data_IF_426797906906
#
_entry.id   IF_426797906906
#
_cell.length_a   1.000
_cell.length_b   1.000
_cell.length_c   1.000
_cell.angle_alpha   90.00
_cell.angle_beta   90.00
_cell.angle_gamma   90.00
#
_symmetry.space_group_name_H-M   'P 1'
#
loop_
_entity.id
_entity.type
_entity.pdbx_description
1 polymer ?
#
# COMPACT_ATOMS: atom_id res chain seq x y z
N UNK A 1 -10.20 15.83 -16.31
CA UNK A 1 -8.84 15.29 -15.11
C UNK A 1 -8.71 13.72 -15.31
N UNK A 2 -7.33 13.46 -16.04
CA UNK A 2 -7.15 12.33 -15.98
C UNK A 2 -6.42 11.40 -14.80
N UNK A 3 -6.86 10.67 -14.88
CA UNK A 3 -6.17 9.42 -13.26
C UNK A 3 -4.93 9.79 -12.69
N UNK A 4 -4.22 9.26 -13.98
CA UNK A 4 -2.64 9.62 -13.40
C UNK A 4 -2.41 11.65 -13.59
N UNK A 5 -3.01 12.00 -13.09
CA UNK A 5 -2.82 13.84 -13.18
C UNK A 5 -3.40 13.98 -11.57
N UNK A 6 -4.39 13.30 -11.02
CA UNK A 6 -4.94 13.09 -10.15
C UNK A 6 -3.69 12.37 -9.31
N UNK A 7 -3.79 11.35 -9.42
CA UNK A 7 -2.69 10.59 -8.56
C UNK A 7 -1.49 11.04 -8.59
N UNK A 8 -0.92 11.62 -9.07
CA UNK A 8 0.64 12.71 -9.44
C UNK A 8 0.20 13.62 -8.15
N UNK A 9 -1.05 14.53 -8.23
CA UNK A 9 -1.37 15.58 -7.34
C UNK A 9 -1.43 15.07 -5.68
N UNK A 10 -2.26 13.86 -5.39
CA UNK A 10 -2.14 13.04 -4.49
C UNK A 10 -0.71 12.82 -3.98
N UNK A 11 0.01 12.29 -4.51
CA UNK A 11 1.54 11.99 -3.95
C UNK A 11 2.30 13.18 -3.30
N UNK A 12 2.00 14.56 -4.46
CA UNK A 12 2.80 16.03 -3.93
C UNK A 12 1.75 16.53 -2.89
N UNK A 13 0.84 16.01 -2.59
CA UNK A 13 -0.01 16.78 -1.48
C UNK A 13 0.20 15.43 -0.12
N UNK A 14 1.25 14.09 -0.11
CA UNK A 14 1.33 13.80 0.80
C UNK A 14 2.79 13.70 1.34
N UNK A 15 3.37 14.43 0.34
CA UNK A 15 4.77 15.08 0.36
C UNK A 15 4.39 16.12 1.11
N UNK A 16 3.72 17.16 0.73
CA UNK A 16 2.87 18.32 1.50
C UNK A 16 3.13 18.01 2.97
N UNK A 17 2.35 17.81 2.89
CA UNK A 17 1.50 16.66 4.64
C UNK A 17 2.63 16.44 5.54
N UNK A 18 3.88 15.83 4.73
CA UNK A 18 4.84 15.23 5.64
C UNK A 18 5.85 16.42 6.49
N UNK A 19 5.93 17.08 5.05
CA UNK A 19 7.00 18.40 5.78
C UNK A 19 6.12 19.48 6.42
N UNK A 20 4.66 19.71 6.38
CA UNK A 20 3.50 20.27 7.44
C UNK A 20 4.11 19.85 8.48
N UNK A 21 3.36 18.34 8.71
CA UNK A 21 4.03 17.56 10.54
C UNK A 21 5.15 17.86 10.62
N UNK A 22 6.20 17.68 9.87
CA UNK A 22 7.34 17.80 10.80
C UNK A 22 7.30 19.15 11.09
N UNK A 23 7.15 20.59 10.86
CA UNK A 23 6.90 21.24 11.93
C UNK A 23 8.82 21.83 11.90
N UNK A 24 8.94 22.24 10.42
CA UNK A 24 9.98 22.76 10.23
C UNK A 24 11.71 21.94 10.42
N UNK A 25 11.01 20.79 11.15
CA UNK A 25 12.29 19.85 10.74
C UNK A 25 12.53 19.09 9.21
N UNK A 26 13.46 18.35 8.67
CA UNK A 26 13.21 17.49 7.59
C UNK A 26 12.46 15.97 7.94
N UNK A 27 11.85 15.82 7.10
CA UNK A 27 10.77 14.54 7.54
C UNK A 27 11.97 13.47 7.05
N UNK A 28 12.20 12.12 7.70
CA UNK A 28 12.73 11.01 7.66
C UNK A 28 12.16 10.48 6.52
N UNK A 29 12.34 9.36 6.12
CA UNK A 29 11.66 7.77 5.29
C UNK A 29 10.28 7.39 5.47
N UNK A 30 10.06 6.73 6.71
CA UNK A 30 9.31 6.50 7.68
C UNK A 30 8.40 7.17 7.22
N UNK A 31 8.38 8.67 7.78
CA UNK A 31 7.87 9.98 7.98
C UNK A 31 7.03 10.74 6.47
N UNK A 32 7.65 10.14 5.21
CA UNK A 32 7.23 10.76 4.32
C UNK A 32 5.70 9.36 3.87
N UNK A 33 6.44 8.11 4.17
CA UNK A 33 5.36 7.32 3.88
C UNK A 33 4.57 7.25 4.75
N UNK A 34 4.41 7.25 5.96
CA UNK A 34 3.42 7.57 7.10
C UNK A 34 2.38 8.80 6.80
N UNK A 35 2.80 9.63 6.36
CA UNK A 35 2.01 10.84 5.33
C UNK A 35 1.28 9.98 4.28
N UNK A 36 1.68 9.61 3.62
CA UNK A 36 1.03 9.08 2.38
C UNK A 36 -0.34 7.86 2.80
N UNK A 37 0.08 7.15 4.01
CA UNK A 37 -0.65 6.40 4.55
C UNK A 37 -1.90 6.85 5.48
N UNK A 38 -1.49 8.16 5.72
CA UNK A 38 -2.11 8.98 6.87
C UNK A 38 -3.68 9.05 6.56
N UNK A 39 -4.57 8.64 7.62
CA UNK A 39 -6.33 8.82 7.76
C UNK A 39 -6.75 10.04 6.31
N UNK A 40 -6.08 11.71 6.76
CA UNK A 40 -6.56 11.86 5.35
C UNK A 40 -6.61 11.66 4.34
N UNK A 41 -5.23 11.51 3.81
CA UNK A 41 -4.91 11.19 2.67
C UNK A 41 -5.46 9.93 2.06
N UNK A 42 -5.51 8.69 2.46
CA UNK A 42 -6.16 7.50 1.97
C UNK A 42 -7.72 8.04 1.62
N UNK A 43 -8.53 8.71 2.40
CA UNK A 43 -10.10 9.40 2.36
C UNK A 43 -10.08 9.71 1.07
N UNK A 44 -8.86 10.95 0.99
CA UNK A 44 -8.92 11.69 -0.44
C UNK A 44 -8.79 10.83 -2.00
N UNK A 45 -7.96 9.90 -1.85
CA UNK A 45 -7.67 9.45 -2.83
C UNK A 45 -8.89 8.06 -3.15
N UNK A 46 -9.72 7.55 -1.95
CA UNK A 46 -10.53 7.26 -2.25
C UNK A 46 -12.24 7.88 -3.08
N UNK A 47 -12.18 8.96 -2.20
CA UNK A 47 -12.96 9.70 -3.05
C UNK A 47 -12.83 10.21 -4.36
N UNK A 48 -11.49 10.23 -5.08
CA UNK A 48 -10.55 10.62 -6.42
C UNK A 48 -10.50 9.31 -7.12
N UNK A 49 -10.59 7.98 -7.03
CA UNK A 49 -10.63 6.50 -7.15
C UNK A 49 -11.90 6.22 -7.37
N UNK A 50 -12.75 6.45 -6.72
CA UNK A 50 -14.45 6.40 -6.91
C UNK A 50 -14.91 6.49 -7.91
N UNK A 51 -14.50 7.95 -8.81
CA UNK A 51 -14.76 8.66 -9.76
C UNK A 51 -14.18 8.03 -11.53
N UNK A 52 -12.66 7.33 -11.14
CA UNK A 52 -12.79 6.27 -11.98
C UNK A 52 -12.52 4.46 -12.67
N UNK A 53 -13.33 4.50 -11.44
CA UNK A 53 -14.12 3.11 -11.71
C UNK A 53 -14.83 2.76 -12.56
N UNK A 54 -15.33 1.73 -12.96
CA UNK A 54 -16.48 1.38 -13.88
C UNK A 54 -17.81 1.86 -13.04
N UNK A 55 -18.90 2.57 -13.63
CA UNK A 55 -20.04 2.55 -12.76
C UNK A 55 -20.86 0.95 -12.11
N UNK A 56 -21.17 1.53 -11.31
CA UNK A 56 -21.69 0.30 -10.24
C UNK A 56 -20.80 -0.48 -9.76
N UNK A 57 -18.93 -0.13 -9.68
CA UNK A 57 -18.40 -0.34 -8.63
C UNK A 57 -17.76 0.50 -7.09
N UNK A 58 -17.76 0.04 -6.17
CA UNK A 58 -17.82 0.60 -5.00
C UNK A 58 -16.21 0.58 -4.66
N UNK A 59 -15.28 1.32 -4.52
CA UNK A 59 -14.11 1.88 -4.02
C UNK A 59 -13.71 1.95 -2.28
N UNK A 60 -12.78 1.20 -1.86
CA UNK A 60 -12.31 1.26 -0.44
C UNK A 60 -10.83 1.57 -0.88
N UNK A 61 -10.18 2.34 0.18
CA UNK A 61 -8.75 2.90 0.51
C UNK A 61 -8.72 3.00 1.95
N UNK A 62 -7.35 2.33 1.85
CA UNK A 62 -6.70 2.07 3.55
C UNK A 62 -5.62 2.45 3.63
N UNK A 63 -4.80 3.09 4.32
CA UNK A 63 -3.73 3.05 4.62
C UNK A 63 -3.41 2.61 6.44
N UNK A 64 -2.06 1.94 6.22
CA UNK A 64 -1.89 1.16 7.45
C UNK A 64 -0.44 1.39 7.86
N UNK A 65 -0.11 1.94 8.72
CA UNK A 65 1.34 2.43 8.84
C UNK A 65 1.57 1.55 10.06
N UNK A 66 3.49 0.96 9.63
CA UNK A 66 3.63 0.52 10.84
C UNK A 66 5.49 0.83 11.12
N UNK A 67 6.41 1.36 11.98
CA UNK A 67 7.11 1.90 11.78
C UNK A 67 8.25 1.12 12.33
N UNK A 68 7.81 -0.37 12.72
CA UNK A 68 8.68 -1.80 12.49
C UNK A 68 8.31 -2.56 11.60
N UNK A 69 9.12 -2.43 10.19
CA UNK A 69 8.71 -4.04 9.20
C UNK A 69 9.09 -4.89 9.70
N UNK A 70 8.60 -5.96 8.72
CA UNK A 70 9.05 -7.09 8.90
C UNK A 70 10.84 -7.56 8.38
N UNK A 71 12.00 -7.96 9.01
CA UNK A 71 12.87 -8.74 8.42
C UNK A 71 12.80 -9.21 7.66
N UNK A 72 13.81 -9.87 6.93
CA UNK A 72 13.89 -11.07 6.20
C UNK A 72 15.36 -11.54 6.35
N UNK A 73 15.91 -12.85 5.96
CA UNK A 73 17.71 -13.05 6.24
C UNK A 73 17.77 -14.01 5.13
N UNK A 74 18.40 -13.54 3.91
CA UNK A 74 18.82 -14.45 2.85
C UNK A 74 19.72 -15.52 3.32
N UNK A 75 19.25 -16.53 3.00
CA UNK A 75 20.27 -17.79 3.02
C UNK A 75 21.98 -17.91 3.70
N UNK A 76 22.42 -17.71 2.80
CA UNK A 76 23.60 -17.16 2.77
C UNK A 76 24.62 -15.76 2.63
N UNK A 77 23.43 -14.95 3.94
CA UNK A 77 23.39 -13.79 4.59
C UNK A 77 23.86 -13.83 5.81
N UNK A 78 24.37 -13.38 6.78
CA UNK A 78 24.63 -13.00 7.89
C UNK A 78 23.28 -12.19 8.64
N UNK A 79 23.50 -10.90 7.82
CA UNK A 79 22.56 -9.88 8.36
C UNK A 79 21.52 -9.91 7.77
N UNK A 80 20.10 -9.74 8.46
CA UNK A 80 18.75 -9.70 8.36
C UNK A 80 18.62 -8.14 7.95
N UNK A 81 17.45 -7.74 7.14
CA UNK A 81 17.17 -6.56 5.91
C UNK A 81 15.73 -6.63 5.69
N UNK A 82 15.03 -5.59 6.08
CA UNK A 82 13.42 -5.18 5.99
C UNK A 82 12.58 -5.36 4.59
N UNK A 83 12.13 -6.23 4.81
CA UNK A 83 11.70 -6.82 3.21
C UNK A 83 11.15 -5.81 2.70
N UNK A 84 10.59 -4.54 2.91
CA UNK A 84 9.55 -3.57 2.45
C UNK A 84 9.99 -2.31 3.14
N UNK A 85 9.85 -0.90 2.89
CA UNK A 85 9.15 0.46 3.44
C UNK A 85 7.64 0.51 3.23
N UNK A 86 6.94 -0.05 1.95
CA UNK A 86 5.69 0.20 1.38
C UNK A 86 5.25 -0.92 0.91
N UNK A 87 3.81 -1.50 0.95
CA UNK A 87 3.16 -2.34 0.24
C UNK A 87 1.64 -1.93 -0.59
N UNK A 88 2.22 -2.17 -1.66
CA UNK A 88 0.26 -1.73 -2.30
C UNK A 88 -0.52 -3.00 -2.77
N UNK A 89 -1.71 -3.24 -1.96
CA UNK A 89 -2.85 -4.55 -2.23
C UNK A 89 -4.11 -3.50 -2.82
N UNK A 90 -3.99 -4.11 -4.09
CA UNK A 90 -5.20 -4.00 -4.64
C UNK A 90 -5.90 -5.46 -4.79
N UNK A 91 -7.64 -5.79 -4.11
CA UNK A 91 -8.42 -6.65 -4.38
C UNK A 91 -9.69 -6.49 -4.37
N UNK A 92 -10.18 -7.05 -6.16
CA UNK A 92 -11.15 -6.94 -6.45
C UNK A 92 -12.02 -8.39 -6.73
N UNK A 93 -13.37 -7.87 -6.20
CA UNK A 93 -14.41 -9.00 -5.70
C UNK A 93 -15.48 -8.50 -6.95
N UNK A 94 -15.61 -9.48 -7.69
CA UNK A 94 -16.36 -10.00 -8.88
C UNK A 94 -17.81 -9.93 -8.39
N UNK A 95 -18.86 -9.25 -9.07
CA UNK A 95 -20.35 -9.96 -8.35
C UNK A 95 -20.97 -11.68 -8.69
N UNK A 96 -20.26 -11.96 -9.66
CA UNK A 96 -20.40 -12.94 -9.86
C UNK A 96 -20.05 -14.33 -9.61
N UNK A 97 -21.28 -15.31 -8.77
CA UNK A 97 -20.88 -16.03 -7.67
C UNK A 97 -19.47 -17.00 -8.85
N UNK A 98 -19.03 -17.16 -9.73
CA UNK A 98 -18.01 -18.15 -10.44
C UNK A 98 -16.25 -17.55 -10.63
N UNK A 99 -16.60 -16.00 -10.57
CA UNK A 99 -15.12 -15.31 -10.68
C UNK A 99 -14.71 -14.96 -9.06
N UNK A 100 -13.50 -15.81 -9.50
CA UNK A 100 -12.77 -15.77 -8.26
C UNK A 100 -11.93 -14.41 -7.82
N UNK A 101 -12.30 -13.48 -6.50
CA UNK A 101 -11.93 -12.96 -6.21
C UNK A 101 -10.15 -12.54 -6.99
N UNK A 102 -9.56 -11.43 -7.18
CA UNK A 102 -8.59 -11.08 -8.02
C UNK A 102 -7.35 -10.12 -7.03
N UNK A 103 -6.12 -10.59 -6.85
CA UNK A 103 -5.49 -9.75 -6.13
C UNK A 103 -4.16 -9.15 -6.54
N UNK A 104 -3.87 -8.44 -6.51
CA UNK A 104 -2.31 -7.69 -6.47
C UNK A 104 -1.84 -7.00 -5.93
N UNK A 105 -0.46 -7.37 -5.62
CA UNK A 105 0.51 -6.75 -4.66
C UNK A 105 2.13 -6.20 -5.07
N UNK A 106 2.72 -5.05 -4.48
CA UNK A 106 3.80 -4.61 -5.19
C UNK A 106 4.30 -4.18 -3.89
N UNK A 107 5.54 -4.70 -3.27
CA UNK A 107 6.51 -3.86 -2.60
C UNK A 107 7.28 -3.09 -2.74
N UNK A 108 7.56 -1.25 -2.29
CA UNK A 108 8.82 -0.89 -2.35
C UNK A 108 9.50 -0.37 -1.26
N UNK A 109 10.77 -0.33 -1.75
CA UNK A 109 12.19 -0.02 -1.13
C UNK A 109 12.44 1.88 -1.55
N UNK A 110 11.97 2.40 -0.41
CA UNK A 110 12.28 3.93 -0.54
C UNK A 110 13.15 4.22 -0.31
N UNK A 111 13.84 5.61 -0.59
CA UNK A 111 15.39 6.01 -0.20
C UNK A 111 14.63 7.68 -0.90
N UNK A 112 15.52 8.09 0.38
CA UNK A 112 15.75 9.72 0.29
C UNK A 112 16.61 10.36 -0.21
N UNK A 113 16.39 11.31 -1.52
CA UNK A 113 17.34 11.61 -2.53
C UNK A 113 16.74 12.84 -3.35
N UNK A 114 17.57 13.79 -3.82
CA UNK A 114 17.59 15.06 -4.30
C UNK A 114 17.38 14.76 -5.56
N UNK A 115 17.64 12.96 -6.05
CA UNK A 115 17.28 12.68 -7.88
C UNK A 115 16.73 11.70 -8.11
N UNK A 116 16.22 11.19 -8.97
CA UNK A 116 16.12 10.12 -9.25
C UNK A 116 16.66 8.87 -9.55
N UNK A 117 18.13 9.16 -9.05
CA UNK A 117 18.97 7.90 -8.81
C UNK A 117 19.09 7.79 -7.03
N UNK A 118 19.19 6.55 -6.46
CA UNK A 118 19.22 5.69 -5.10
C UNK A 118 20.75 6.43 -4.66
N UNK A 119 21.46 6.63 -5.19
CA UNK A 119 23.03 6.77 -5.28
C UNK A 119 23.88 5.10 -5.12
N UNK A 120 24.97 4.70 -4.72
CA UNK A 120 25.43 3.57 -4.22
C UNK A 120 24.59 2.64 -3.05
N UNK A 121 24.20 1.54 -3.53
CA UNK A 121 23.60 0.71 -2.08
C UNK A 121 24.54 -0.98 -1.85
N UNK A 122 26.15 0.15 -2.26
CA UNK A 122 26.62 -1.26 -1.93
C UNK A 122 27.05 -1.78 -0.31
N UNK A 123 26.85 -0.61 0.72
CA UNK A 123 27.33 -0.59 1.72
C UNK A 123 26.09 -1.24 2.80
N UNK A 124 26.51 -2.25 3.88
CA UNK A 124 25.35 -2.48 4.94
C UNK A 124 24.79 -3.57 4.50
N UNK A 125 23.36 -3.13 5.27
CA UNK A 125 22.12 -3.92 4.83
C UNK A 125 21.86 -3.95 3.77
N UNK A 126 21.73 -2.49 2.80
CA UNK A 126 21.39 -2.19 1.98
C UNK A 126 21.58 -3.36 0.53
N UNK A 127 22.96 -3.52 0.72
CA UNK A 127 23.74 -4.69 -0.43
C UNK A 127 22.47 -5.98 -0.26
N UNK A 128 22.08 -6.45 0.98
CA UNK A 128 20.96 -7.50 1.01
C UNK A 128 20.32 -7.31 0.32
N UNK A 129 19.68 -5.85 0.91
CA UNK A 129 17.97 -5.87 -0.09
C UNK A 129 18.34 -5.69 -0.97
N UNK A 130 19.39 -4.83 -2.07
CA UNK A 130 19.43 -5.25 -3.43
C UNK A 130 19.63 -6.12 -4.11
N UNK A 131 20.08 -7.13 -3.23
CA UNK A 131 20.24 -8.83 -3.84
C UNK A 131 18.76 -9.45 -3.60
N UNK A 132 17.84 -9.28 -2.17
CA UNK A 132 16.89 -9.43 -2.24
C UNK A 132 15.25 -9.53 -3.45
N UNK A 133 15.81 -8.48 -3.83
CA UNK A 133 15.11 -7.68 -5.17
C UNK A 133 15.39 -7.99 -6.21
N UNK A 134 16.52 -8.46 -6.38
CA UNK A 134 17.17 -8.65 -7.84
C UNK A 134 17.05 -9.99 -7.93
N UNK A 135 17.20 -10.58 -6.78
CA UNK A 135 17.17 -12.59 -7.03
C UNK A 135 15.73 -13.36 -6.69
N UNK A 136 15.31 -12.27 -5.40
CA UNK A 136 14.53 -13.15 -4.63
C UNK A 136 14.60 -14.67 -4.24
N UNK A 137 15.92 -14.55 -4.08
CA UNK A 137 16.56 -15.52 -3.45
C UNK A 137 16.27 -16.39 -2.50
N UNK A 138 16.20 -17.55 -1.60
CA UNK A 138 14.85 -17.66 -0.39
C UNK A 138 15.87 -17.39 0.83
N UNK A 139 14.63 -17.37 1.53
CA UNK A 139 14.95 -16.51 2.99
C UNK A 139 14.41 -16.76 3.99
N UNK A 140 14.85 -16.59 5.14
CA UNK A 140 14.45 -16.44 6.38
C UNK A 140 13.14 -15.39 6.59
N UNK A 141 12.09 -15.61 7.52
CA UNK A 141 11.50 -14.54 8.82
C UNK A 141 12.86 -14.43 9.80
N UNK A 142 12.94 -13.23 10.05
CA UNK A 142 13.62 -13.22 11.42
C UNK A 142 12.49 -12.12 12.86
N UNK A 143 12.32 -11.32 12.00
CA UNK A 143 11.99 -10.58 12.75
C UNK A 143 10.56 -9.72 12.67
N UNK A 144 9.19 -9.92 13.03
CA UNK A 144 7.70 -9.96 12.88
C UNK A 144 7.26 -10.20 11.29
N UNK A 145 8.58 -11.75 10.78
CA UNK A 145 7.82 -12.16 9.80
C UNK A 145 7.84 -13.75 10.78
N UNK A 146 7.31 -14.55 10.03
CA UNK A 146 7.69 -16.34 10.86
C UNK A 146 8.57 -16.83 9.84
N UNK A 147 9.31 -18.02 10.16
CA UNK A 147 10.35 -18.30 9.96
C UNK A 147 10.28 -19.01 8.28
N UNK A 148 8.65 -19.44 8.21
CA UNK A 148 8.72 -20.09 6.60
C UNK A 148 7.23 -20.38 6.63
N UNK A 149 6.49 -20.65 5.57
CA UNK A 149 4.89 -21.42 5.43
C UNK A 149 5.12 -23.03 6.01
N UNK A 150 4.05 -23.07 6.83
CA UNK A 150 4.09 -24.84 6.99
C UNK A 150 4.36 -25.43 5.69
N UNK A 151 4.83 -26.44 6.45
CA UNK A 151 5.89 -27.82 5.36
C UNK A 151 6.94 -27.23 4.71
N UNK A 152 7.56 -26.19 4.85
CA UNK A 152 8.62 -25.52 3.85
C UNK A 152 9.89 -25.01 4.84
N UNK A 153 11.12 -25.18 4.41
CA UNK A 153 12.23 -25.07 5.52
C UNK A 153 12.20 -23.43 5.49
N UNK A 154 11.96 -22.75 4.44
CA UNK A 154 12.49 -21.29 3.85
C UNK A 154 10.93 -20.89 3.17
N UNK A 155 11.27 -19.04 3.40
CA UNK A 155 10.40 -18.72 2.07
C UNK A 155 11.10 -18.47 0.86
N UNK A 156 9.79 -18.64 -0.57
CA UNK A 156 10.46 -18.63 -1.75
C UNK A 156 9.79 -18.32 -2.88
N UNK A 157 9.67 -17.20 -2.89
CA UNK A 157 8.78 -16.01 -3.70
C UNK A 157 9.34 -16.12 -5.42
N UNK A 158 9.95 -17.50 -5.44
CA UNK A 158 9.63 -18.06 -7.00
C UNK A 158 9.71 -19.23 -7.05
N UNK A 159 9.19 -19.69 -5.77
CA UNK A 159 8.33 -21.49 -5.90
C UNK A 159 9.29 -22.53 -6.45
N UNK A 160 10.69 -22.36 -5.93
CA UNK A 160 11.62 -23.35 -6.14
C UNK A 160 12.03 -23.43 -7.76
N UNK A 161 11.44 -22.38 -8.20
CA UNK A 161 11.83 -22.03 -9.54
C UNK A 161 10.95 -22.39 -10.50
N UNK A 162 9.47 -22.61 -10.49
CA UNK A 162 8.69 -22.69 -10.97
C UNK A 162 8.09 -21.26 -11.75
N UNK A 163 8.14 -20.07 -11.08
CA UNK A 163 8.46 -19.11 -11.75
C UNK A 163 9.18 -18.40 -11.99
N UNK A 164 9.46 -17.85 -13.02
CA UNK A 164 10.08 -16.55 -13.83
C UNK A 164 10.77 -15.74 -13.48
N UNK A 165 11.96 -15.83 -13.45
CA UNK A 165 13.00 -14.15 -12.49
C UNK A 165 11.95 -13.15 -12.80
N UNK A 166 11.52 -13.35 -14.24
CA UNK A 166 10.68 -11.87 -14.44
C UNK A 166 9.74 -11.48 -13.59
N UNK A 167 8.79 -12.66 -13.30
CA UNK A 167 7.66 -12.81 -12.56
C UNK A 167 7.84 -12.54 -10.80
N UNK A 168 9.08 -12.53 -10.25
CA UNK A 168 9.53 -12.52 -9.06
C UNK A 168 9.15 -11.58 -8.54
N UNK A 169 10.76 -10.91 -9.88
CA UNK A 169 11.00 -9.13 -9.86
C UNK A 169 10.32 -8.29 -9.77
N UNK A 170 8.96 -8.19 -10.49
CA UNK A 170 7.73 -8.07 -10.70
C UNK A 170 6.82 -7.33 -9.01
N UNK A 171 7.02 -8.65 -8.14
CA UNK A 171 6.73 -8.37 -6.69
C UNK A 171 7.11 -7.14 -5.67
N UNK A 172 8.52 -6.50 -6.51
CA UNK A 172 9.13 -5.14 -6.14
C UNK A 172 9.80 -4.02 -7.07
N UNK A 173 9.83 -3.33 -6.28
CA UNK A 173 10.40 -2.28 -7.43
C UNK A 173 11.31 -1.06 -5.83
N UNK A 174 11.93 -0.26 -6.38
CA UNK A 174 12.74 0.76 -5.76
C UNK A 174 11.64 1.78 -5.74
N UNK A 175 11.80 3.29 -4.73
CA UNK A 175 11.29 4.37 -4.87
C UNK A 175 11.87 5.19 -4.67
N UNK A 176 12.35 6.21 -4.95
CA UNK A 176 13.12 7.41 -4.56
C UNK A 176 11.97 8.60 -4.15
N UNK A 177 12.12 9.37 -3.45
CA UNK A 177 11.36 10.10 -2.90
C UNK A 177 12.10 11.82 -2.64
N UNK A 178 11.35 12.71 -3.28
CA UNK A 178 12.60 14.01 -2.98
C UNK A 178 12.52 14.68 -1.70
N UNK A 179 14.35 14.82 -1.38
CA UNK A 179 14.45 15.12 0.09
C UNK A 179 14.54 16.08 0.59
N UNK A 180 13.84 17.54 0.16
CA UNK A 180 13.59 18.74 -0.26
C UNK A 180 11.93 19.12 -0.39
N UNK A 181 12.01 19.93 0.28
CA UNK A 181 10.84 20.75 0.43
C UNK A 181 10.28 21.22 -1.01
N UNK A 182 9.36 20.39 -1.71
CA UNK A 182 9.07 21.35 -2.43
C UNK A 182 7.88 20.65 -3.30
N UNK A 183 6.76 21.35 -2.74
CA UNK A 183 5.37 21.32 -3.30
C UNK A 183 5.08 22.43 -4.23
N UNK A 184 3.56 22.76 -5.05
CA UNK A 184 3.13 22.94 -5.71
C UNK A 184 1.83 23.48 -5.57
N UNK A 185 0.88 22.65 -4.62
CA UNK A 185 -0.11 22.64 -4.74
C UNK A 185 -1.11 23.40 -3.17
N UNK A 186 -2.07 24.08 -3.40
CA UNK A 186 -3.10 23.71 -2.52
C UNK A 186 -4.03 22.43 -2.27
N UNK A 187 -3.85 21.77 -0.89
CA UNK A 187 -4.59 20.63 -0.67
C UNK A 187 -6.03 21.31 -1.50
N UNK A 188 -6.42 21.58 -2.60
CA UNK A 188 -7.76 21.63 -3.09
C UNK A 188 -9.47 21.19 -2.33
N UNK A 189 -8.90 20.60 -1.07
CA UNK A 189 -10.45 20.13 -0.53
C UNK A 189 -10.28 20.81 1.10
N UNK A 190 -11.17 21.92 1.73
CA UNK A 190 -10.63 22.04 3.17
C UNK A 190 -10.31 21.54 4.26
N UNK A 191 -10.31 20.06 4.02
CA UNK A 191 -9.71 19.17 5.23
C UNK A 191 -8.22 19.16 5.08
N UNK A 192 -7.50 20.09 3.89
CA UNK A 192 -6.33 20.18 4.07
C UNK A 192 -5.54 21.67 3.90
N UNK A 193 -5.68 22.59 4.63
CA UNK A 193 -5.37 23.56 4.59
C UNK A 193 -3.66 23.62 4.90
N UNK A 194 -3.06 23.10 3.77
CA UNK A 194 -1.53 23.11 3.32
C UNK A 194 -1.48 24.31 2.83
N UNK A 195 -1.22 25.73 2.68
CA UNK A 195 -0.62 26.75 2.25
C UNK A 195 -0.08 26.49 0.65
N UNK A 196 -0.36 27.09 -0.30
CA UNK A 196 -0.01 26.69 -1.37
C UNK A 196 1.57 27.73 -1.56
N UNK A 197 2.30 26.56 -1.46
CA UNK A 197 3.85 27.35 -0.89
C UNK A 197 4.45 26.46 -2.22
N UNK A 198 5.36 27.17 -3.35
CA UNK A 198 6.40 26.56 -3.97
C UNK A 198 7.33 26.26 -2.97
N UNK A 199 7.68 25.61 -2.03
CA UNK A 199 8.86 25.14 -1.59
C UNK A 199 10.26 25.57 -2.26
N UNK A 200 10.74 25.72 -0.99
CA UNK A 200 12.58 26.45 -1.72
C UNK A 200 13.57 26.03 -3.03
N UNK A 201 12.44 24.60 -2.90
CA UNK A 201 13.42 23.33 -3.84
C UNK A 201 12.61 23.18 -5.29
N UNK A 202 11.10 23.54 -5.41
CA UNK A 202 10.14 23.35 -6.48
C UNK A 202 11.31 23.44 -7.52
N UNK A 203 11.63 24.28 -8.15
CA UNK A 203 13.08 24.37 -8.94
C UNK A 203 13.67 22.91 -9.52
N UNK A 204 14.29 22.39 -7.86
CA UNK A 204 15.03 21.65 -8.25
C UNK A 204 14.51 20.04 -8.52
N UNK A 205 12.91 20.10 -7.87
CA UNK A 205 12.05 18.86 -8.21
C UNK A 205 11.91 18.85 -9.77
N UNK A 206 11.80 20.17 -10.18
CA UNK A 206 11.14 20.27 -11.53
C UNK A 206 12.23 19.54 -12.64
N UNK A 207 13.73 20.01 -12.05
CA UNK A 207 14.70 19.51 -12.59
C UNK A 207 15.07 17.83 -12.80
N UNK A 208 14.73 17.61 -11.41
CA UNK A 208 15.28 16.20 -11.32
C UNK A 208 14.64 15.21 -10.86
N UNK A 209 13.29 15.55 -11.07
CA UNK A 209 11.93 14.67 -11.01
C UNK A 209 10.92 14.65 -12.44
N UNK A 210 10.44 13.52 -12.58
CA UNK A 210 9.34 13.17 -13.45
C UNK A 210 8.23 13.92 -13.53
N UNK A 211 8.03 14.87 -14.42
CA UNK A 211 5.87 15.42 -14.37
C UNK A 211 5.89 16.02 -12.69
N UNK A 212 6.74 16.53 -12.31
CA UNK A 212 7.02 17.60 -11.14
C UNK A 212 6.28 16.61 -9.77
N UNK A 213 6.47 14.54 -10.12
CA UNK A 213 6.01 14.07 -8.86
C UNK A 213 7.50 13.85 -7.76
N UNK A 214 6.85 14.13 -6.57
CA UNK A 214 7.68 14.07 -5.26
C UNK A 214 8.22 13.05 -5.31
N UNK A 215 7.63 11.63 -5.84
CA UNK A 215 8.14 10.38 -5.97
C UNK A 215 8.19 9.73 -7.30
N UNK A 216 9.34 8.95 -7.56
CA UNK A 216 9.40 8.18 -8.41
C UNK A 216 9.82 6.97 -8.31
N UNK A 217 9.78 6.01 -9.37
CA UNK A 217 9.87 4.22 -9.00
C UNK A 217 11.11 4.05 -10.00
N UNK A 218 11.74 2.75 -10.07
CA UNK A 218 12.44 1.80 -10.69
C UNK A 218 11.96 0.80 -10.35
N UNK A 219 12.17 -0.43 -11.75
CA UNK A 219 12.39 -1.67 -11.36
C UNK A 219 13.27 -2.45 -10.91
N UNK A 220 12.64 -3.37 -9.64
CA UNK A 220 14.03 -4.65 -9.02
C UNK A 220 15.13 -4.40 -9.98
N UNK A 221 16.57 -4.47 -9.73
CA UNK A 221 17.48 -4.61 -10.01
C UNK A 221 17.83 -5.98 -11.27
N UNK A 222 18.00 -6.13 -12.54
CA UNK A 222 18.52 -7.40 -13.67
C UNK A 222 19.15 -8.32 -12.90
N UNK A 223 19.41 -9.00 -12.59
CA UNK A 223 20.50 -10.40 -12.38
C UNK A 223 22.01 -9.71 -12.79
N UNK A 224 22.71 -9.74 -12.25
CA UNK A 224 24.29 -9.42 -12.23
C UNK A 224 24.31 -7.93 -12.22
N UNK A 225 23.36 -7.48 -11.92
CA UNK A 225 23.25 -5.90 -11.51
C UNK A 225 24.29 -5.73 -10.47
N UNK A 226 25.14 -4.83 -9.77
CA UNK A 226 25.66 -4.61 -8.55
C UNK A 226 25.19 -3.47 -8.15
N UNK A 227 25.27 -3.54 -6.51
CA UNK A 227 24.84 -2.28 -6.01
C UNK A 227 25.08 -1.00 -5.90
N UNK A 228 26.69 -1.53 -6.03
CA UNK A 228 27.27 -0.37 -5.94
C UNK A 228 26.81 1.62 -7.17
N UNK A 229 26.30 0.21 -8.29
CA UNK A 229 25.40 1.40 -9.00
C UNK A 229 24.22 2.04 -8.86
N UNK A 230 23.34 1.20 -7.78
CA UNK A 230 22.07 1.85 -7.13
C UNK A 230 21.01 1.58 -8.59
N UNK A 231 20.21 2.06 -8.09
CA UNK A 231 18.73 2.19 -9.34
C UNK A 231 18.05 3.46 -9.08
N UNK A 232 18.34 3.44 -10.88
CA UNK A 232 17.90 4.77 -11.15
C UNK A 232 15.75 4.11 -11.36
N UNK A 233 15.41 5.07 -10.42
CA UNK A 233 13.52 5.71 -10.82
C UNK A 233 13.29 6.88 -11.44
N UNK A 234 13.38 6.08 -12.65
CA UNK A 234 12.66 7.09 -13.96
C UNK A 234 11.45 7.41 -14.27
N UNK A 235 11.01 6.21 -13.57
CA UNK A 235 8.88 6.14 -14.00
C UNK A 235 8.67 7.35 -12.55
N UNK A 236 7.30 7.88 -13.30
CA UNK A 236 7.07 9.05 -11.80
C UNK A 236 6.00 8.28 -11.15
N UNK A 237 6.02 8.37 -9.93
CA UNK A 237 4.80 7.69 -8.69
C UNK A 237 3.24 7.63 -9.29
N UNK A 238 3.12 8.42 -9.80
CA UNK A 238 1.80 8.66 -10.19
C UNK A 238 1.35 7.46 -11.73
N UNK A 239 2.37 7.24 -12.55
CA UNK A 239 2.33 6.26 -13.83
C UNK A 239 2.35 4.70 -13.04
N UNK A 240 3.30 4.63 -11.89
CA UNK A 240 3.23 3.03 -11.12
C UNK A 240 1.91 2.95 -10.95
N UNK A 241 1.47 3.93 -9.61
CA UNK A 241 -0.06 3.57 -9.09
C UNK A 241 -1.27 3.29 -9.52
N UNK A 242 -1.04 4.57 -11.10
CA UNK A 242 -1.96 4.32 -12.06
C UNK A 242 -1.61 2.46 -12.86
N UNK A 243 -0.69 2.11 -13.32
CA UNK A 243 -0.15 0.87 -14.01
C UNK A 243 -1.10 -0.42 -12.75
N UNK A 244 -0.50 -0.22 -11.68
CA UNK A 244 -0.80 -0.77 -10.32
C UNK A 244 -2.45 -0.96 -10.46
N UNK A 245 -2.98 -0.08 -10.58
CA UNK A 245 -4.51 -0.08 -10.52
C UNK A 245 -5.06 -0.21 -11.73
N UNK A 246 -4.63 -0.35 -12.73
CA UNK A 246 -5.39 -1.46 -14.29
C UNK A 246 -4.80 -2.47 -14.32
N UNK A 247 -3.64 -3.28 -13.42
CA UNK A 247 -3.12 -4.51 -13.21
C UNK A 247 -2.47 -4.46 -14.40
N UNK A 248 -1.62 -3.49 -14.61
CA UNK A 248 -0.42 -3.72 -15.61
C UNK A 248 1.00 -3.42 -14.48
N UNK A 249 0.98 -3.34 -13.78
CA UNK A 249 1.98 -3.40 -12.61
C UNK A 249 1.96 -4.22 -11.21
N UNK A 250 2.90 -4.74 -11.39
CA UNK A 250 2.91 -5.57 -9.67
C UNK A 250 2.24 -7.49 -9.80
N UNK A 251 2.69 -7.73 -8.79
CA UNK A 251 2.70 -9.40 -8.74
C UNK A 251 1.22 -9.70 -8.66
N UNK A 252 0.29 -10.19 -9.46
CA UNK A 252 -0.68 -11.04 -9.10
C UNK A 252 -0.76 -12.13 -7.81
N UNK A 253 -1.59 -12.05 -6.97
CA UNK A 253 -1.79 -13.39 -5.92
C UNK A 253 -2.97 -13.37 -5.14
N UNK A 254 -3.26 -14.67 -4.91
CA UNK A 254 -4.59 -16.03 -4.59
C UNK A 254 -4.88 -15.22 -3.19
N UNK A 255 -6.29 -14.12 -3.53
CA UNK A 255 -6.47 -14.10 -1.93
C UNK A 255 -7.01 -15.05 -1.25
N UNK A 256 -7.02 -15.00 0.47
CA UNK A 256 -7.27 -15.72 0.91
C UNK A 256 -6.48 -17.01 1.63
N UNK A 257 -5.27 -17.59 0.71
CA UNK A 257 -4.32 -18.59 0.69
C UNK A 257 -3.68 -18.46 2.05
N UNK A 258 -3.49 -19.20 2.73
CA UNK A 258 -2.75 -18.96 3.88
C UNK A 258 -1.46 -20.36 3.84
N UNK A 259 -1.60 -21.26 3.20
CA UNK A 259 -0.72 -22.55 3.00
C UNK A 259 -0.43 -23.08 1.89
N UNK A 260 0.65 -23.85 1.69
CA UNK A 260 0.76 -24.35 0.54
C UNK A 260 1.70 -24.03 -0.42
N UNK A 261 2.18 -23.88 -1.85
CA UNK A 261 3.15 -24.07 -2.32
C UNK A 261 3.97 -22.20 -3.05
N UNK A 262 2.28 -21.76 -2.72
CA UNK A 262 2.28 -20.13 -3.17
C UNK A 262 2.36 -19.33 -2.03
N UNK A 263 3.96 -19.21 -1.77
CA UNK A 263 4.68 -18.00 -0.44
C UNK A 263 4.31 -17.23 -1.33
N UNK A 264 4.01 -16.44 -2.01
CA UNK A 264 3.92 -15.19 -2.46
C UNK A 264 2.17 -14.44 -2.00
N UNK A 265 1.32 -15.61 -2.30
CA UNK A 265 -0.19 -15.20 -1.87
C UNK A 265 -0.14 -15.33 -0.49
N UNK A 266 0.65 -15.96 -0.33
CA UNK A 266 0.93 -16.61 1.78
C UNK A 266 1.37 -15.66 2.46
N UNK A 267 2.09 -14.96 1.93
CA UNK A 267 3.16 -13.90 2.12
C UNK A 267 1.80 -12.67 2.17
N UNK A 268 1.46 -12.28 1.41
CA UNK A 268 0.25 -10.87 1.00
C UNK A 268 -0.75 -11.12 2.07
N UNK A 269 -1.36 -12.28 1.71
CA UNK A 269 -2.46 -12.83 3.43
C UNK A 269 -2.46 -12.43 4.49
N UNK A 270 -1.05 -12.79 4.86
CA UNK A 270 -0.45 -12.91 6.25
C UNK A 270 0.12 -11.63 6.40
N UNK A 271 0.52 -10.58 5.53
CA UNK A 271 0.42 -8.66 5.69
C UNK A 271 -0.86 -8.29 6.02
N UNK A 272 -1.78 -8.52 5.39
CA UNK A 272 -2.76 -8.37 5.18
C UNK A 272 -3.70 -8.68 6.74
N UNK A 273 -4.17 -10.00 6.77
CA UNK A 273 -4.32 -10.47 8.09
C UNK A 273 -4.03 -9.71 9.62
N UNK A 274 -2.51 -9.94 9.11
CA UNK A 274 -1.55 -9.25 10.60
C UNK A 274 -1.88 -8.06 10.61
N UNK A 275 -2.14 -6.48 9.78
CA UNK A 275 -2.82 -5.50 9.32
C UNK A 275 -4.19 -4.97 10.04
N UNK A 276 -5.57 -6.57 9.25
CA UNK A 276 -6.38 -6.44 10.32
C UNK A 276 -6.59 -6.75 11.96
N UNK A 277 -5.87 -6.76 12.66
CA UNK A 277 -6.37 -7.18 14.11
C UNK A 277 -6.97 -6.48 14.66
N UNK A 278 -7.50 -6.47 15.21
CA UNK A 278 -8.85 -5.53 16.22
C UNK A 278 -7.96 -4.88 17.64
N UNK A 279 -6.70 -5.50 17.99
CA UNK A 279 -5.85 -4.93 19.20
C UNK A 279 -5.09 -4.44 18.46
N UNK A 280 -4.77 -3.95 16.89
CA UNK A 280 -4.09 -3.00 16.23
C UNK A 280 -4.00 -2.08 16.06
N UNK A 281 -4.68 -1.53 17.42
CA UNK A 281 -4.82 0.36 17.89
C UNK A 281 -3.06 0.84 18.26
N UNK A 282 -2.43 0.37 17.35
CA UNK A 282 -0.53 0.88 17.26
C UNK A 282 -0.76 1.96 17.67
N UNK A 283 -0.14 2.38 18.75
CA UNK A 283 0.28 3.89 18.50
C UNK A 283 1.86 3.65 17.24
N UNK A 284 1.87 4.71 16.99
CA UNK A 284 3.55 5.40 16.33
C UNK A 284 3.74 6.42 16.81
N UNK A 285 5.20 6.76 17.20
CA UNK A 285 5.41 7.69 17.82
C UNK A 285 6.46 8.22 16.34
N UNK A 286 6.39 9.64 16.20
CA UNK A 286 7.60 10.19 14.99
C UNK A 286 8.00 11.33 15.11
N UNK A 287 9.09 10.96 15.98
CA UNK A 287 9.40 12.38 16.20
C UNK A 287 9.80 13.72 15.08
N UNK A 288 10.05 13.28 14.38
CA UNK A 288 10.24 13.95 12.73
C UNK A 288 9.06 13.95 12.14
N UNK A 289 7.89 13.74 12.58
CA UNK A 289 6.21 14.27 12.02
C UNK A 289 5.62 15.27 13.26
N UNK A 290 6.70 15.30 14.65
CA UNK A 290 5.51 15.59 15.80
C UNK A 290 4.49 14.98 16.24
N UNK A 291 4.54 13.59 16.10
CA UNK A 291 3.68 12.27 16.33
C UNK A 291 3.86 12.15 17.73
N UNK A 292 3.31 12.37 18.70
CA UNK A 292 3.15 11.97 19.96
C UNK A 292 2.86 10.63 20.28
N UNK A 293 1.53 10.50 19.95
CA UNK A 293 0.90 9.02 19.90
C UNK A 293 -0.23 8.89 18.75
N UNK A 294 0.00 8.52 17.77
CA UNK A 294 -0.75 8.51 16.35
C UNK A 294 -0.93 7.16 16.09
N UNK A 295 -2.40 6.80 15.87
CA UNK A 295 -3.35 5.42 15.24
C UNK A 295 -2.23 5.52 13.88
N UNK A 296 -1.95 3.85 13.64
CA UNK A 296 -1.40 3.14 13.18
C UNK A 296 -2.26 2.23 11.78
N UNK A 297 -3.35 3.50 11.88
CA UNK A 297 -4.39 2.54 10.83
C UNK A 297 -5.48 1.91 11.54
N UNK A 298 -6.72 2.14 11.65
CA UNK A 298 -7.85 1.16 12.50
C UNK A 298 -8.13 -0.17 12.08
N UNK A 299 -8.44 -1.22 12.79
CA UNK A 299 -8.95 -2.41 12.25
C UNK A 299 -9.53 -2.24 10.62
N UNK A 300 -9.07 -3.36 10.20
CA UNK A 300 -9.48 -3.07 8.57
C UNK A 300 -10.88 -4.58 8.78
N UNK A 301 -11.52 -4.29 9.25
CA UNK A 301 -13.17 -5.43 9.26
C UNK A 301 -13.51 -5.62 8.03
N UNK A 302 -13.08 -5.13 7.29
CA UNK A 302 -13.26 -5.43 5.97
C UNK A 302 -12.73 -7.37 5.65
N UNK A 303 -11.57 -7.26 6.38
CA UNK A 303 -11.15 -9.05 6.49
C UNK A 303 -12.18 -10.02 7.45
N UNK A 304 -12.67 -9.22 8.26
CA UNK A 304 -13.81 -10.17 8.82
C UNK A 304 -15.55 -9.91 8.43
N UNK A 305 -15.48 -9.04 7.84
CA UNK A 305 -16.55 -8.40 7.06
C UNK A 305 -17.06 -9.46 5.33
N UNK A 306 -15.85 -9.74 4.84
CA UNK A 306 -15.71 -10.33 3.59
C UNK A 306 -16.36 -11.32 3.40
N UNK A 307 -16.81 -12.73 4.47
CA UNK A 307 -17.90 -13.30 4.10
C UNK A 307 -18.96 -12.54 4.34
N UNK A 308 -19.59 -11.55 4.98
CA UNK A 308 -20.61 -10.65 5.64
C UNK A 308 -20.86 -10.20 3.80
N UNK A 309 -19.84 -9.45 3.17
CA UNK A 309 -19.86 -9.01 2.02
C UNK A 309 -20.13 -9.64 1.13
N UNK A 310 -19.94 -10.97 1.05
CA UNK A 310 -20.10 -12.40 0.08
C UNK A 310 -21.35 -12.27 -0.05
N UNK A 311 -21.91 -12.92 1.08
CA UNK A 311 -23.12 -12.91 1.63
C UNK A 311 -24.09 -12.06 0.94
N UNK A 312 -23.99 -10.76 1.24
CA UNK A 312 -24.75 -9.36 0.75
C UNK A 312 -24.92 -9.92 -0.90
N UNK A 313 -23.77 -9.86 -1.27
CA UNK A 313 -23.82 -9.57 -2.72
C UNK A 313 -24.10 -10.83 -3.03
N UNK A 314 -24.39 -11.84 -2.51
CA UNK A 314 -25.11 -13.65 -2.94
C UNK A 314 -26.49 -12.81 -2.88
N UNK A 315 -27.00 -12.77 -1.98
CA UNK A 315 -28.41 -12.03 -1.59
C UNK A 315 -28.93 -11.62 -2.41
N UNK A 316 -28.24 -9.94 -2.49
CA UNK A 316 -28.68 -9.09 -4.24
C UNK A 316 -28.60 -9.48 -5.31
N UNK A 317 -27.50 -10.60 -5.57
CA UNK A 317 -27.68 -11.83 -6.91
C UNK A 317 -28.80 -12.49 -6.90
N UNK A 318 -29.17 -13.26 -5.89
CA UNK A 318 -30.48 -14.03 -5.74
C UNK A 318 -31.75 -12.96 -5.87
N UNK A 319 -31.99 -12.42 -5.22
CA UNK A 319 -32.94 -10.93 -5.38
C UNK A 319 -33.20 -10.59 -6.70
N UNK A 320 -32.08 -10.17 -7.58
CA UNK A 320 -32.29 -9.51 -8.87
C UNK A 320 -32.44 -10.72 -9.63
N UNK A 321 -32.47 -11.98 -9.82
CA UNK A 321 -32.35 -13.34 -10.48
C UNK A 321 -33.88 -13.90 -9.86
N UNK A 322 -34.17 -13.81 -9.12
CA UNK A 322 -35.89 -14.13 -8.50
C UNK A 322 -36.61 -13.04 -9.28
N UNK A 323 -36.43 -11.78 -9.83
CA UNK A 323 -36.91 -10.61 -10.27
C UNK A 323 -37.44 -10.03 -8.90
N UNK A 324 -37.36 -9.79 -7.76
CA UNK A 324 -37.58 -9.45 -6.52
C UNK A 324 -36.50 -8.05 -6.44
N UNK A 325 -35.69 -8.07 -7.12
CA UNK A 325 -35.42 -6.26 -7.47
C UNK A 325 -36.67 -5.56 -7.81
N UNK A 326 -36.76 -4.41 -6.37
CA UNK A 326 -37.49 -2.82 -6.86
C UNK A 326 -36.90 -2.88 -8.07
N UNK A 327 -37.86 -2.24 -9.33
CA UNK A 327 -37.04 -1.47 -10.51
C UNK A 327 -36.10 -0.62 -10.41
N UNK A 328 -35.99 0.19 -8.53
CA UNK A 328 -35.30 1.31 -8.74
C UNK A 328 -34.21 0.87 -7.82
N UNK A 329 -34.05 -0.08 -7.13
CA UNK A 329 -32.85 -0.29 -6.45
C UNK A 329 -31.27 -0.18 -7.07
N UNK A 330 -30.67 0.44 -7.01
CA UNK A 330 -29.17 0.68 -7.61
C UNK A 330 -28.68 -0.60 -7.30
N UNK A 331 -28.44 -1.09 -8.28
CA UNK A 331 -27.41 -2.36 -8.64
C UNK A 331 -26.37 -2.74 -7.16
N UNK A 332 -26.48 -3.57 -6.01
CA UNK A 332 -25.57 -3.26 -4.86
C UNK A 332 -26.20 -2.31 -3.56
N UNK A 333 -27.06 -1.98 -3.44
CA UNK A 333 -27.88 -1.06 -2.80
C UNK A 333 -27.40 -1.90 -1.32
N UNK A 334 -27.49 -2.56 -0.97
CA UNK A 334 -27.13 -3.67 0.72
C UNK A 334 -25.52 -3.66 0.79
N UNK A 335 -24.83 -4.26 -0.53
CA UNK A 335 -23.39 -3.89 -0.43
C UNK A 335 -23.04 -2.66 -0.05
N UNK A 336 -23.34 -1.42 -0.97
CA UNK A 336 -23.01 -0.66 -1.21
C UNK A 336 -23.58 0.10 0.72
N UNK A 337 -24.40 0.20 1.25
CA UNK A 337 -24.55 0.91 2.69
C UNK A 337 -23.94 -0.31 3.14
N UNK A 338 -24.08 -1.65 3.42
CA UNK A 338 -22.47 -2.33 4.21
C UNK A 338 -20.93 -1.47 3.85
N UNK A 339 -20.59 -1.26 3.01
CA UNK A 339 -19.58 -0.45 2.97
C UNK A 339 -19.48 0.57 3.07
N UNK A 340 -20.69 1.71 3.01
CA UNK A 340 -21.05 3.22 3.55
C UNK A 340 -21.04 2.58 5.32
N UNK A 341 -21.60 1.95 5.60
CA UNK A 341 -21.35 1.41 7.29
C UNK A 341 -20.29 0.93 7.33
N UNK A 342 -19.33 0.25 7.12
CA UNK A 342 -17.53 0.13 7.53
C UNK A 342 -16.96 1.04 7.18
N UNK A 343 -17.74 2.19 6.51
CA UNK A 343 -16.88 3.44 6.15
C UNK A 343 -17.31 4.31 7.48
N UNK A 344 -18.74 4.41 7.84
CA UNK A 344 -19.25 5.30 8.71
C UNK A 344 -19.57 5.03 10.59
N UNK A 345 -19.44 3.69 10.37
CA UNK A 345 -19.60 2.97 12.20
C UNK A 345 -18.34 3.58 12.81
N UNK A 346 -17.72 4.26 12.33
CA UNK A 346 -16.53 5.03 12.99
C UNK A 346 -16.76 6.04 13.47
N UNK A 347 -17.82 7.06 12.66
CA UNK A 347 -17.87 8.52 13.33
C UNK A 347 -17.73 8.56 14.22
N UNK A 348 -18.81 7.79 15.29
CA UNK A 348 -18.78 8.25 16.56
C UNK A 348 -18.38 7.34 17.91
N UNK A 349 -17.12 6.91 17.63
CA UNK A 349 -16.16 6.78 18.43
C UNK A 349 -15.41 8.06 18.42
N UNK A 350 -15.68 9.18 19.69
CA UNK A 350 -15.19 10.34 19.64
C UNK A 350 -13.77 10.39 19.41
N UNK A 351 -12.90 11.90 19.31
CA UNK A 351 -11.75 12.70 19.21
C UNK A 351 -11.21 12.23 20.75
N UNK A 352 -11.54 11.42 21.40
CA UNK A 352 -10.71 11.13 22.60
C UNK A 352 -9.70 9.89 22.10
N UNK A 353 -8.20 10.61 22.21
CA UNK A 353 -7.29 9.60 22.36
C UNK A 353 -7.46 8.34 22.97
N UNK A 354 -7.33 7.01 22.99
CA UNK A 354 -7.50 5.77 23.97
C UNK A 354 -6.25 6.42 25.21
N UNK A 355 -7.26 5.88 26.23
CA UNK A 355 -6.66 6.68 27.43
C UNK A 355 -5.08 6.17 27.29
N UNK A 356 -4.45 7.39 27.95
CA UNK A 356 -2.83 7.21 28.34
C UNK A 356 -2.35 5.41 28.98
N UNK A 357 -3.60 5.12 29.80
CA UNK A 357 -3.65 4.02 30.87
C UNK A 357 -3.44 2.78 30.16
N UNK A 358 -3.31 2.25 28.97
CA UNK A 358 -3.14 1.12 28.07
C UNK A 358 -1.99 0.80 28.66
N UNK A 359 -1.13 0.54 30.00
CA UNK A 359 0.19 0.14 30.20
C UNK A 359 0.57 -0.21 28.38
N UNK A 360 2.01 -0.06 28.38
CA UNK A 360 3.18 -0.59 27.12
C UNK A 360 2.64 -2.09 27.54
N UNK A 361 1.74 -2.70 27.42
CA UNK A 361 1.44 -4.20 27.60
C UNK A 361 2.93 -4.22 26.52
N UNK A 362 3.83 -4.76 27.06
CA UNK A 362 5.13 -5.16 26.74
C UNK A 362 4.56 -6.25 24.72
N UNK A 363 4.60 -5.21 23.89
CA UNK A 363 3.91 -6.36 23.18
C UNK A 363 5.00 -7.03 22.65
N UNK A 364 4.53 -8.57 23.03
CA UNK A 364 5.27 -10.20 22.91
C UNK A 364 5.69 -9.96 21.44
N UNK A 365 6.84 -9.84 21.27
CA UNK A 365 7.55 -10.40 20.08
C UNK A 365 7.10 -11.29 18.84
N UNK A 366 6.35 -11.98 19.43
CA UNK A 366 5.65 -13.50 18.87
C UNK A 366 4.53 -13.06 18.28
N UNK A 367 3.68 -11.96 18.29
CA UNK A 367 2.23 -11.90 17.12
C UNK A 367 2.43 -11.90 15.94
N UNK A 368 4.03 -11.23 15.46
CA UNK A 368 4.06 -10.61 13.86
C UNK A 368 4.01 -9.29 13.25
N UNK A 369 4.13 -9.14 12.54
CA UNK A 369 3.99 -7.45 11.97
C UNK A 369 3.77 -7.48 10.43
N UNK A 370 3.44 -6.50 9.87
CA UNK A 370 2.91 -6.44 8.05
C UNK A 370 4.30 -5.18 7.80
N UNK A 371 4.43 -5.09 6.51
CA UNK A 371 4.96 -3.61 5.82
C UNK A 371 3.33 -2.51 5.93
N UNK A 372 4.09 -1.30 6.03
CA UNK A 372 3.24 -0.33 5.83
C UNK A 372 2.11 -0.84 4.39
N UNK A 373 1.20 -0.74 4.66
CA UNK A 373 -0.11 -1.27 3.69
C UNK A 373 -0.79 0.07 2.64
N UNK A 374 -0.86 0.35 1.21
CA UNK A 374 -1.99 0.70 0.56
C UNK A 374 -2.93 -0.26 0.34
N UNK A 375 -3.89 -0.07 0.93
CA UNK A 375 -5.25 -1.28 0.59
C UNK A 375 -5.94 -0.95 -0.01
N UNK A 376 -6.12 -0.87 -1.32
CA UNK A 376 -7.44 -0.59 -2.75
C UNK A 376 -8.33 -1.71 -2.90
N UNK A 377 -9.49 -1.83 -2.69
CA UNK A 377 -10.43 -2.50 -2.61
C UNK A 377 -11.43 -1.83 -3.58
N UNK A 378 -11.67 -3.14 -4.69
CA UNK A 378 -13.28 -2.56 -5.55
C UNK A 378 -14.12 -3.86 -5.31
N UNK A 379 -15.43 -3.47 -5.39
CA UNK A 379 -15.97 -4.63 -5.20
C UNK A 379 -17.59 -4.28 -6.76
N UNK A 380 -17.75 -4.67 -7.75
CA UNK A 380 -18.58 -4.80 -8.83
C UNK A 380 -18.39 -5.72 -9.77
N UNK A 381 -18.84 -5.22 -11.01
CA UNK A 381 -19.06 -6.64 -11.56
C UNK A 381 -18.63 -6.84 -12.71
N UNK A 382 -17.28 -6.20 -12.97
CA UNK A 382 -16.45 -6.50 -13.99
C UNK A 382 -15.35 -7.51 -13.30
N UNK A 383 -15.14 -8.55 -14.23
CA UNK A 383 -13.79 -9.65 -14.40
C UNK A 383 -12.31 -8.72 -13.76
N UNK A 384 -12.15 -7.33 -14.01
CA UNK A 384 -11.29 -6.39 -14.81
C UNK A 384 -10.66 -6.31 -15.97
N UNK A 385 -9.53 -4.76 -16.39
CA UNK A 385 -9.67 -4.31 -15.38
C UNK A 385 -10.65 -2.86 -14.61
N UNK A 386 -10.92 -2.66 -13.83
CA UNK A 386 -11.62 -1.82 -13.13
C UNK A 386 -11.61 -0.30 -13.07
N UNK A 387 -10.38 0.08 -13.50
CA UNK A 387 -10.00 1.79 -13.51
C UNK A 387 -9.68 2.27 -14.65
N UNK A 388 -10.67 2.98 -14.88
CA UNK A 388 -10.36 3.42 -16.41
C UNK A 388 -9.29 4.28 -16.35
N UNK A 389 -8.07 4.57 -17.44
CA UNK A 389 -7.57 5.60 -17.46
C UNK A 389 -7.51 7.38 -18.11
N UNK A 390 -8.53 6.92 -19.37
CA UNK A 390 -9.21 8.46 -19.39
C UNK A 390 -9.72 9.59 -18.04
N UNK A 391 -10.23 10.59 -18.90
CA UNK A 391 -11.36 11.19 -17.80
C UNK A 391 -12.44 10.66 -17.27
N UNK A 392 -13.00 11.39 -16.62
CA UNK A 392 -14.16 11.14 -15.46
C UNK A 392 -15.14 10.79 -16.01
N UNK A 393 -15.51 9.39 -15.60
CA UNK A 393 -16.94 9.14 -16.30
C UNK A 393 -18.25 8.86 -15.86
#
# INVERSE_FOLDING_TARGET
MALLDEVREYVNKSHANAWLRAGGKVPDEPGLVSSFLSKEMYRGLRRSLQSYVTPGTSVMVRGIFTHQTPKVRLLHRKRSVEIADLMFVHQHFAASRRAPTSGRALLFQAKRTGTTWTGSVASGTQATQFELYRDWAAFEGTVRLPASPVGDPHWDFREGGKVTQAMAVAAAEYMTVFDQHAYSMAAANPQWAAPILNGPAHSTLARSFPALCAWSAGSAPLPGSIPSRGVTCSVDFGTVFTDFLCGARGRPFNPGVLAGSDHWSIFVNRMLSISARPNGNYLYTSKNQNVTAGLRGRNVMFLQTEPVLWHAVEEEVERFLAGEAELDMPHFAVTNSLLARISESHEETSDNPPPDNLSEESFEPSSGGHVPVLLVVTVGDDDSPVFRQGENG
#
